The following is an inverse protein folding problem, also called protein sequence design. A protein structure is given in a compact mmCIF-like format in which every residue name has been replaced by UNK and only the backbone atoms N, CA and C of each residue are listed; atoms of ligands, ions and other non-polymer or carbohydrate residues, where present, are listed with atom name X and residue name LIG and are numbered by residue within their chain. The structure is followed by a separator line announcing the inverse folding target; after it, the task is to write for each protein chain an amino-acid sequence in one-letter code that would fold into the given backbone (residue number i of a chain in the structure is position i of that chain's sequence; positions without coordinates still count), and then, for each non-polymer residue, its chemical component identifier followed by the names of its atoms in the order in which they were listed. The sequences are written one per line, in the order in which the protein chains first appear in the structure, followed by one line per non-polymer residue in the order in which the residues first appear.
data_IF_998752870071
#
_entry.id   IF_998752870071
#
_cell.length_a   1.000
_cell.length_b   1.000
_cell.length_c   1.000
_cell.angle_alpha   90.00
_cell.angle_beta   90.00
_cell.angle_gamma   90.00
#
_symmetry.space_group_name_H-M   'P 1'
#
loop_
_entity.id
_entity.type
_entity.pdbx_description
1 polymer ?
#
# COMPACT_ATOMS: atom_id res chain seq x y z
N UNK A 1 -15.73 12.70 -8.98
CA UNK A 1 -16.82 12.56 -7.92
C UNK A 1 -16.01 11.18 -7.46
N UNK A 2 -15.89 11.20 -6.19
CA UNK A 2 -15.18 10.27 -5.54
C UNK A 2 -16.21 9.31 -4.74
N UNK A 3 -15.89 7.95 -4.76
CA UNK A 3 -16.06 6.89 -3.87
C UNK A 3 -15.52 7.05 -2.43
N UNK A 4 -16.50 6.94 -1.86
CA UNK A 4 -15.73 7.07 -0.37
C UNK A 4 -15.95 5.65 0.56
N UNK A 5 -14.81 5.08 0.47
CA UNK A 5 -14.08 4.27 1.63
C UNK A 5 -14.38 4.64 2.60
N UNK A 6 -15.53 5.18 3.71
CA UNK A 6 -15.24 5.12 5.61
C UNK A 6 -15.74 3.84 5.49
N UNK A 7 -14.76 3.41 6.31
CA UNK A 7 -15.35 1.68 7.00
C UNK A 7 -15.04 2.85 8.70
N UNK A 8 -16.49 2.73 8.95
CA UNK A 8 -17.25 2.72 10.37
C UNK A 8 -18.08 1.96 10.17
N UNK A 9 -18.42 0.64 11.27
CA UNK A 9 -19.58 -0.06 11.79
C UNK A 9 -20.62 0.12 11.27
N UNK A 10 -21.16 0.96 10.70
CA UNK A 10 -22.56 1.48 10.36
C UNK A 10 -22.63 0.83 8.74
N UNK A 11 -23.05 -0.30 8.95
CA UNK A 11 -23.59 -0.77 7.31
C UNK A 11 -24.21 0.24 6.71
N UNK A 12 -23.85 1.23 5.75
CA UNK A 12 -23.85 2.33 4.95
C UNK A 12 -25.30 1.82 4.49
N UNK A 13 -26.55 1.99 4.65
CA UNK A 13 -27.64 1.92 3.76
C UNK A 13 -27.75 2.44 2.36
N UNK A 14 -27.64 2.05 1.71
CA UNK A 14 -26.97 2.39 0.04
C UNK A 14 -28.55 2.43 -0.40
N UNK A 15 -29.50 1.85 -0.09
CA UNK A 15 -30.58 2.36 -1.27
C UNK A 15 -31.14 3.53 -0.80
N UNK A 16 -31.20 4.83 -0.25
CA UNK A 16 -31.66 5.60 -0.50
C UNK A 16 -31.13 6.70 -1.64
N UNK A 17 -29.69 5.93 -1.87
CA UNK A 17 -28.62 6.46 -2.45
C UNK A 17 -29.00 5.97 -3.84
N UNK A 18 -29.29 5.20 -4.09
CA UNK A 18 -29.36 4.05 -5.33
C UNK A 18 -30.80 4.61 -6.03
N UNK A 19 -31.89 4.69 -4.98
CA UNK A 19 -33.08 5.81 -5.01
C UNK A 19 -32.53 6.81 -5.77
N UNK A 20 -32.06 7.72 -5.40
CA UNK A 20 -31.68 9.04 -5.60
C UNK A 20 -30.86 8.51 -6.83
N UNK A 21 -30.00 8.28 -7.24
CA UNK A 21 -29.10 8.19 -8.25
C UNK A 21 -30.26 7.74 -9.70
N UNK A 22 -31.28 6.96 -9.46
CA UNK A 22 -32.12 6.29 -10.41
C UNK A 22 -33.54 8.06 -10.47
N UNK A 23 -33.86 8.02 -9.52
CA UNK A 23 -34.52 9.62 -9.71
C UNK A 23 -34.01 10.62 -10.40
N UNK A 24 -33.00 10.92 -10.00
CA UNK A 24 -32.08 11.95 -10.72
C UNK A 24 -31.31 12.01 -12.34
N UNK A 25 -32.09 10.30 -12.84
CA UNK A 25 -31.50 10.22 -13.82
C UNK A 25 -29.85 10.21 -14.48
N UNK A 26 -29.09 9.89 -13.66
CA UNK A 26 -27.99 9.50 -13.50
C UNK A 26 -27.83 8.09 -14.60
N UNK A 27 -26.86 8.69 -15.56
CA UNK A 27 -26.59 7.52 -16.62
C UNK A 27 -24.57 7.55 -16.35
N UNK A 28 -23.97 6.92 -15.60
CA UNK A 28 -22.98 6.37 -15.51
C UNK A 28 -22.36 5.87 -16.51
N UNK A 29 -21.67 6.38 -17.77
CA UNK A 29 -20.69 6.27 -19.08
C UNK A 29 -19.89 5.25 -18.36
N UNK A 30 -19.90 4.05 -18.81
CA UNK A 30 -18.44 2.96 -18.70
C UNK A 30 -17.28 4.15 -18.99
N UNK A 31 -17.05 5.18 -18.86
CA UNK A 31 -15.45 5.75 -19.08
C UNK A 31 -14.69 4.32 -18.50
N UNK A 32 -14.02 3.56 -19.22
CA UNK A 32 -12.68 2.61 -19.20
C UNK A 32 -11.67 3.29 -18.66
N UNK A 33 -11.86 4.12 -17.51
CA UNK A 33 -10.92 4.58 -16.37
C UNK A 33 -10.65 3.64 -15.33
N UNK A 34 -10.59 2.08 -15.57
CA UNK A 34 -10.09 1.16 -14.70
C UNK A 34 -9.44 1.57 -13.99
N UNK A 35 -10.09 2.05 -12.46
CA UNK A 35 -9.04 2.40 -11.53
C UNK A 35 -8.78 0.73 -11.31
N UNK A 36 -7.02 0.23 -11.32
CA UNK A 36 -6.47 -0.90 -11.73
C UNK A 36 -6.04 -1.57 -9.77
N UNK A 37 -7.21 -1.31 -9.26
CA UNK A 37 -7.36 -2.11 -8.05
C UNK A 37 -6.98 -3.62 -8.06
N UNK A 38 -6.15 -4.94 -7.93
CA UNK A 38 -6.15 -5.86 -7.66
C UNK A 38 -6.78 -6.56 -7.08
N UNK A 39 -8.13 -7.12 -6.96
CA UNK A 39 -8.51 -7.49 -5.78
C UNK A 39 -8.60 -9.60 -5.90
N UNK A 40 -8.37 -10.10 -5.16
CA UNK A 40 -8.42 -11.53 -4.57
C UNK A 40 -9.06 -11.99 -3.64
N UNK A 41 -9.52 -12.91 -3.44
CA UNK A 41 -10.36 -13.40 -2.55
C UNK A 41 -10.44 -15.24 -3.13
N UNK A 42 -9.83 -15.73 -2.39
CA UNK A 42 -10.00 -17.23 -1.59
C UNK A 42 -10.18 -17.54 -0.16
N UNK A 43 -11.47 -18.62 0.25
CA UNK A 43 -11.62 -18.80 1.20
C UNK A 43 -12.31 -17.11 2.34
N UNK A 44 -11.50 -17.27 3.39
CA UNK A 44 -11.03 -16.29 4.43
C UNK A 44 -9.88 -14.95 4.41
N UNK A 45 -8.96 -15.20 2.94
CA UNK A 45 -8.29 -14.52 2.47
C UNK A 45 -8.56 -13.49 1.53
N UNK A 46 -8.88 -12.26 1.77
CA UNK A 46 -9.04 -11.55 1.17
C UNK A 46 -7.61 -10.22 0.98
N UNK A 47 -7.46 -9.68 -0.31
CA UNK A 47 -5.94 -9.06 -0.83
C UNK A 47 -6.59 -8.14 -1.82
N UNK A 48 -6.32 -6.83 -1.13
CA UNK A 48 -6.22 -5.72 -2.36
C UNK A 48 -5.17 -4.68 -2.70
N UNK A 49 -4.73 -4.79 -4.08
CA UNK A 49 -3.63 -4.01 -4.42
C UNK A 49 -3.76 -2.81 -4.98
N UNK A 50 -3.05 -1.76 -4.60
CA UNK A 50 -3.09 -0.34 -5.85
C UNK A 50 -1.86 -0.68 -6.84
N UNK A 51 -2.86 -1.18 -8.07
CA UNK A 51 -1.63 -0.56 -9.65
C UNK A 51 -2.51 -0.19 -10.55
N UNK A 52 -2.54 1.29 -9.88
CA UNK A 52 -2.82 2.58 -10.49
C UNK A 52 -1.82 3.48 -11.14
N UNK A 53 -1.94 3.83 -12.29
CA UNK A 53 -1.40 5.49 -12.39
C UNK A 53 -1.41 6.27 -11.70
N UNK A 54 -0.77 7.31 -11.58
CA UNK A 54 -1.17 8.63 -11.00
C UNK A 54 -2.03 9.65 -11.99
N UNK A 55 -3.13 10.21 -11.19
CA UNK A 55 -4.30 11.10 -12.55
C UNK A 55 -3.36 12.09 -13.04
N UNK A 56 -4.37 12.83 -13.69
CA UNK A 56 -3.78 14.06 -14.08
C UNK A 56 -3.90 15.16 -13.28
N UNK A 57 -2.62 16.05 -13.76
CA UNK A 57 -2.58 17.29 -12.24
C UNK A 57 -3.20 18.14 -11.73
N UNK A 58 -4.16 18.34 -12.25
CA UNK A 58 -5.36 19.05 -11.88
C UNK A 58 -6.14 18.46 -10.67
N UNK A 59 -5.61 16.64 -11.02
CA UNK A 59 -6.72 15.79 -10.36
C UNK A 59 -5.84 15.11 -9.28
N UNK A 60 -4.43 15.41 -8.76
CA UNK A 60 -3.31 15.02 -7.64
C UNK A 60 -2.93 15.39 -6.58
N UNK A 61 -3.75 16.34 -6.10
CA UNK A 61 -4.01 17.65 -5.09
C UNK A 61 -3.86 17.00 -4.08
N UNK A 62 -4.41 15.80 -3.36
CA UNK A 62 -4.73 14.71 -2.84
C UNK A 62 -4.25 13.37 -3.01
N UNK A 63 -3.22 13.08 -3.66
CA UNK A 63 -2.70 11.66 -4.37
C UNK A 63 -1.63 11.24 -2.72
N UNK A 64 -1.88 10.15 -3.00
CA UNK A 64 -1.50 8.86 -2.07
C UNK A 64 -0.50 8.29 -3.18
N UNK A 65 0.96 8.51 -2.53
CA UNK A 65 1.87 7.90 -3.07
C UNK A 65 2.14 6.35 -3.24
N UNK A 66 1.01 5.76 -2.59
CA UNK A 66 1.04 4.55 -2.36
C UNK A 66 1.05 3.27 -3.66
N UNK A 67 1.11 3.77 -4.99
CA UNK A 67 1.37 2.61 -5.70
C UNK A 67 1.88 1.17 -5.39
N UNK A 68 1.74 0.14 -5.48
CA UNK A 68 1.97 -1.49 -5.00
C UNK A 68 1.42 -1.59 -3.47
N UNK A 69 1.03 -0.16 -2.72
CA UNK A 69 0.66 -0.97 -1.46
C UNK A 69 -0.74 -1.79 -1.64
N UNK A 70 -1.21 -2.72 -0.36
CA UNK A 70 -2.29 -3.79 -0.45
C UNK A 70 -2.51 -3.30 1.03
N UNK A 71 -3.79 -4.01 1.07
CA UNK A 71 -4.56 -4.27 2.18
C UNK A 71 -5.07 -5.86 2.04
N UNK A 72 -4.50 -6.33 2.97
CA UNK A 72 -4.85 -8.04 3.74
C UNK A 72 -6.35 -7.90 4.16
N UNK A 73 -6.91 -8.74 4.32
CA UNK A 73 -7.91 -9.16 5.25
C UNK A 73 -8.20 -10.74 5.62
N UNK A 74 -8.35 -10.97 7.03
CA UNK A 74 -8.45 -12.40 6.39
C UNK A 74 -9.83 -12.62 7.80
N UNK A 75 -10.94 -13.24 7.04
CA UNK A 75 -12.09 -13.26 7.92
C UNK A 75 -12.72 -11.65 8.12
N UNK A 76 -12.99 -11.10 7.24
CA UNK A 76 -13.23 -9.38 7.26
C UNK A 76 -12.64 -9.05 8.07
N UNK A 77 -11.00 -9.46 9.01
CA UNK A 77 -10.36 -8.58 9.86
C UNK A 77 -9.20 -8.16 9.10
N UNK A 78 -9.24 -6.77 9.16
CA UNK A 78 -7.97 -6.18 8.56
C UNK A 78 -6.81 -6.21 9.44
N UNK A 79 -5.62 -6.86 8.78
CA UNK A 79 -4.26 -7.51 9.26
C UNK A 79 -3.72 -6.60 8.29
N UNK A 80 -3.04 -6.51 7.42
CA UNK A 80 -1.89 -5.45 6.53
C UNK A 80 -2.97 -4.20 6.36
N UNK A 81 -2.66 -2.63 6.29
CA UNK A 81 -3.24 -1.69 6.26
C UNK A 81 -2.30 -0.58 5.58
N UNK A 82 -2.92 0.64 5.38
CA UNK A 82 -2.16 1.43 5.55
C UNK A 82 -2.49 3.23 6.04
N UNK A 83 -1.66 3.84 6.77
CA UNK A 83 -1.57 4.89 7.31
C UNK A 83 -3.05 5.53 7.05
N UNK A 84 -3.70 5.58 6.44
CA UNK A 84 -4.75 6.10 5.63
C UNK A 84 -4.63 7.26 5.71
N UNK A 85 -5.33 8.60 5.39
CA UNK A 85 -5.29 9.79 4.42
C UNK A 85 -5.43 11.71 5.65
N UNK A 86 -4.40 11.85 5.84
CA UNK A 86 -4.60 12.81 6.55
C UNK A 86 -5.03 14.14 6.51
N UNK A 87 -5.63 14.55 5.05
CA UNK A 87 -6.48 15.39 4.74
C UNK A 87 -7.34 16.40 5.42
N UNK A 88 -8.10 15.92 6.50
CA UNK A 88 -8.71 16.95 6.99
C UNK A 88 -8.05 17.43 7.84
N UNK A 89 -6.61 16.97 8.79
CA UNK A 89 -6.02 17.47 9.71
C UNK A 89 -5.01 18.97 8.89
N UNK A 90 -4.03 18.70 9.35
CA UNK A 90 -2.57 20.25 9.31
C UNK A 90 -2.27 19.66 7.34
N UNK A 91 -1.73 20.60 7.20
CA UNK A 91 -1.42 20.10 5.66
C UNK A 91 0.28 19.91 5.80
N UNK A 92 1.01 19.97 6.72
CA UNK A 92 1.85 19.01 7.44
C UNK A 92 1.53 17.37 6.94
N UNK A 93 0.51 16.98 8.04
CA UNK A 93 -0.07 15.51 7.95
C UNK A 93 -0.33 15.28 6.67
N UNK A 94 -1.20 15.66 5.87
CA UNK A 94 -1.66 15.59 5.04
C UNK A 94 -0.41 15.19 3.86
N UNK A 95 0.96 16.25 3.57
CA UNK A 95 1.96 15.58 2.68
C UNK A 95 2.79 14.03 3.69
N UNK A 96 2.59 14.26 4.82
CA UNK A 96 3.36 12.94 5.39
C UNK A 96 2.38 11.85 5.08
N UNK A 97 1.17 11.64 5.25
CA UNK A 97 -0.40 10.58 4.50
C UNK A 97 0.21 10.52 3.27
N UNK A 98 0.34 10.93 2.59
CA UNK A 98 0.52 11.21 1.09
C UNK A 98 1.67 10.75 0.48
N UNK A 99 3.06 10.32 1.54
CA UNK A 99 4.03 10.00 1.24
C UNK A 99 3.89 8.30 1.20
N UNK A 100 5.07 7.42 0.24
CA UNK A 100 4.71 6.00 0.24
C UNK A 100 5.52 5.93 1.71
N UNK A 101 6.16 6.11 2.35
CA UNK A 101 5.95 5.65 4.13
C UNK A 101 5.60 5.48 4.56
N UNK A 102 4.15 6.35 4.07
CA UNK A 102 2.80 6.22 5.23
C UNK A 102 2.03 4.96 4.10
N UNK A 103 2.12 3.91 3.93
CA UNK A 103 1.83 3.27 2.71
C UNK A 103 2.52 1.60 2.94
N UNK A 104 1.68 0.65 2.72
CA UNK A 104 2.42 -0.83 2.79
C UNK A 104 2.86 -1.38 1.68
N UNK A 105 4.48 -0.71 1.73
CA UNK A 105 5.40 -0.52 0.43
C UNK A 105 6.80 -0.17 0.20
N UNK A 106 7.29 -0.35 -0.48
CA UNK A 106 8.52 -0.01 -0.42
C UNK A 106 8.84 2.23 -1.06
N UNK A 107 10.04 2.26 -0.26
CA UNK A 107 10.63 3.70 -0.37
C UNK A 107 12.08 3.12 -0.64
N UNK A 108 13.07 3.93 -1.73
CA UNK A 108 14.05 3.60 -1.90
C UNK A 108 14.51 5.07 -1.76
N UNK A 109 16.31 5.06 -0.47
CA UNK A 109 16.42 6.33 -0.20
C UNK A 109 15.08 7.36 0.58
N UNK A 110 14.56 7.04 1.53
CA UNK A 110 13.40 7.48 1.64
C UNK A 110 12.98 8.64 0.78
N UNK A 111 12.39 7.96 -0.75
CA UNK A 111 11.78 8.76 -1.65
C UNK A 111 10.66 7.87 -1.89
N UNK A 112 9.42 9.06 -2.00
CA UNK A 112 8.36 8.60 -2.39
C UNK A 112 8.14 8.18 -3.93
N UNK A 113 7.51 6.86 -4.58
CA UNK A 113 7.47 6.57 -5.76
C UNK A 113 7.33 8.05 -6.59
N UNK A 114 5.92 9.07 -6.25
CA UNK A 114 5.42 10.05 -6.92
C UNK A 114 6.19 11.19 -5.83
N UNK A 115 5.90 12.43 -6.31
CA UNK A 115 6.63 13.68 -5.42
C UNK A 115 5.25 14.79 -5.72
N UNK A 116 4.69 14.87 -4.73
CA UNK A 116 3.61 16.14 -5.12
C UNK A 116 4.57 17.44 -4.89
N UNK A 117 3.92 18.24 -5.93
CA UNK A 117 4.72 19.30 -6.20
C UNK A 117 4.49 20.49 -4.78
N UNK A 118 6.17 21.45 -3.97
CA UNK A 118 5.52 21.93 -3.15
C UNK A 118 5.84 23.44 -3.23
N UNK A 119 6.36 23.68 -3.99
CA UNK A 119 6.97 25.15 -4.16
C UNK A 119 5.40 25.99 -4.25
N UNK A 120 5.27 26.99 -3.14
CA UNK A 120 3.87 27.60 -2.59
C UNK A 120 3.50 28.56 -4.38
N UNK A 121 4.84 28.67 -5.15
CA UNK A 121 3.94 29.81 -5.98
C UNK A 121 3.80 28.70 -7.01
N UNK A 122 4.30 28.06 -7.66
CA UNK A 122 3.81 27.03 -8.78
C UNK A 122 2.65 26.29 -8.17
N UNK A 123 2.39 26.24 -6.56
CA UNK A 123 0.85 25.72 -6.60
C UNK A 123 -0.45 26.58 -6.35
N UNK A 124 0.21 28.04 -6.44
CA UNK A 124 -0.64 29.23 -6.02
C UNK A 124 -1.23 29.15 -7.72
N UNK A 125 -0.38 29.11 -8.55
CA UNK A 125 -0.89 29.46 -9.93
C UNK A 125 -1.26 28.32 -11.27
N UNK A 126 -0.83 26.63 -10.76
CA UNK A 126 -1.03 25.65 -11.04
C UNK A 126 -1.32 24.56 -10.50
N UNK A 127 -1.81 24.88 -9.43
CA UNK A 127 -2.41 23.65 -8.48
C UNK A 127 -1.70 22.96 -7.92
N UNK A 128 -2.17 22.19 -6.99
CA UNK A 128 -1.29 20.91 -6.00
C UNK A 128 -1.05 19.54 -7.68
N UNK A 129 -0.12 20.34 -8.58
CA UNK A 129 0.17 18.70 -9.56
C UNK A 129 1.41 17.64 -8.89
N UNK A 130 1.60 16.54 -9.59
CA UNK A 130 2.92 16.18 -9.08
C UNK A 130 3.74 16.43 -10.42
N UNK A 131 4.78 16.85 -9.36
CA UNK A 131 6.71 16.91 -9.58
C UNK A 131 7.07 15.91 -10.38
N UNK A 132 6.88 14.56 -9.86
CA UNK A 132 7.09 13.55 -10.40
C UNK A 132 5.84 12.33 -10.25
N UNK A 133 5.76 11.96 -11.77
CA UNK A 133 5.10 10.51 -11.52
C UNK A 133 5.41 9.61 -11.86
N UNK A 134 4.87 8.53 -11.36
CA UNK A 134 5.45 6.82 -11.54
C UNK A 134 4.40 6.36 -13.00
N UNK A 135 4.77 5.37 -13.62
CA UNK A 135 3.92 4.80 -14.56
C UNK A 135 4.14 2.76 -14.29
N UNK A 136 2.82 2.65 -14.30
CA UNK A 136 2.66 1.06 -14.30
C UNK A 136 2.64 0.64 -15.24
N UNK A 137 3.53 -0.62 -15.38
CA UNK A 137 4.20 -1.52 -16.87
C UNK A 137 3.67 -2.46 -16.48
N UNK A 138 3.31 -3.14 -15.63
CA UNK A 138 2.84 -4.40 -15.49
C UNK A 138 1.53 -4.77 -14.49
N UNK A 139 0.87 -5.52 -14.81
CA UNK A 139 0.01 -6.08 -13.56
C UNK A 139 -0.85 -6.97 -13.95
N UNK A 140 -1.42 -7.84 -12.99
CA UNK A 140 -1.65 -9.55 -13.43
C UNK A 140 -2.36 -10.05 -11.71
N UNK A 141 -3.17 -10.93 -12.31
CA UNK A 141 -4.14 -11.87 -11.15
C UNK A 141 -4.03 -13.03 -11.63
N UNK A 142 -3.44 -14.04 -10.93
CA UNK A 142 -3.86 -15.78 -11.17
C UNK A 142 -4.50 -16.44 -10.09
N UNK A 143 -5.46 -16.88 -10.58
CA UNK A 143 -6.08 -17.83 -9.26
C UNK A 143 -6.19 -19.09 -9.57
N UNK A 144 -6.36 -20.00 -8.89
CA UNK A 144 -6.10 -21.40 -8.96
C UNK A 144 -7.61 -22.21 -7.30
N UNK A 145 -7.57 -22.97 -7.69
CA UNK A 145 -8.40 -23.75 -6.40
C UNK A 145 -7.50 -23.10 -4.73
N UNK A 146 -6.85 -22.99 -4.94
CA UNK A 146 -5.74 -23.00 -3.69
C UNK A 146 -5.14 -21.91 -3.27
N UNK A 147 -4.65 -21.18 -4.77
CA UNK A 147 -3.90 -20.16 -4.47
C UNK A 147 -4.05 -18.74 -5.50
N UNK A 148 -3.83 -17.62 -4.89
CA UNK A 148 -4.40 -16.74 -5.86
C UNK A 148 -3.05 -15.64 -5.70
N UNK A 149 -2.63 -15.30 -6.86
CA UNK A 149 -1.42 -14.02 -6.87
C UNK A 149 -1.90 -12.59 -7.31
N UNK A 150 -1.16 -11.73 -6.80
CA UNK A 150 -1.14 -10.39 -7.70
C UNK A 150 -0.02 -10.27 -7.83
N UNK A 151 0.23 -9.40 -8.83
CA UNK A 151 1.62 -8.93 -9.13
C UNK A 151 1.49 -7.89 -10.19
N UNK A 152 2.36 -6.46 -9.73
CA UNK A 152 2.41 -5.48 -10.28
C UNK A 152 3.62 -4.83 -10.32
N UNK A 153 4.10 -3.73 -11.02
CA UNK A 153 5.81 -3.09 -11.52
C UNK A 153 5.18 -1.83 -11.94
N UNK A 154 6.19 -0.60 -11.21
CA UNK A 154 6.40 0.40 -11.54
C UNK A 154 7.43 0.83 -11.51
N UNK A 155 8.03 2.16 -12.47
CA UNK A 155 9.09 2.80 -13.00
C UNK A 155 9.41 3.93 -12.01
N UNK A 156 8.54 4.25 -10.74
CA UNK A 156 8.52 5.57 -9.90
C UNK A 156 10.35 5.95 -9.15
N UNK A 157 10.79 5.10 -9.14
CA UNK A 157 11.92 5.06 -8.37
C UNK A 157 13.36 5.40 -9.92
N UNK A 158 13.35 5.22 -10.98
CA UNK A 158 13.76 5.28 -12.23
C UNK A 158 14.74 6.52 -12.41
N UNK A 159 13.90 7.76 -12.48
CA UNK A 159 14.56 8.77 -12.79
C UNK A 159 15.91 9.08 -11.48
N UNK A 160 15.12 8.72 -10.43
CA UNK A 160 16.35 9.05 -9.37
C UNK A 160 17.63 8.29 -9.33
N UNK A 161 17.09 7.12 -9.09
CA UNK A 161 17.98 5.71 -8.87
C UNK A 161 18.17 5.00 -9.64
N UNK A 162 17.83 4.65 -10.96
CA UNK A 162 17.71 3.66 -12.04
C UNK A 162 17.14 2.70 -11.42
N UNK A 163 15.96 2.38 -10.99
CA UNK A 163 15.57 1.49 -10.23
C UNK A 163 13.72 1.09 -10.45
N UNK A 164 13.50 0.30 -10.94
CA UNK A 164 12.31 -0.31 -11.30
C UNK A 164 11.87 -1.33 -9.62
N UNK A 165 10.63 -0.98 -9.86
CA UNK A 165 9.80 -1.88 -8.52
C UNK A 165 9.11 -2.69 -9.06
N UNK A 166 9.24 -4.28 -8.43
CA UNK A 166 7.93 -5.01 -8.65
C UNK A 166 7.65 -5.46 -7.26
N UNK A 167 6.18 -6.51 -7.15
CA UNK A 167 5.97 -6.64 -6.46
C UNK A 167 4.85 -8.20 -6.42
N UNK A 168 5.37 -9.08 -6.03
CA UNK A 168 4.33 -10.44 -6.28
C UNK A 168 3.70 -10.93 -4.62
N UNK A 169 2.40 -10.88 -4.65
CA UNK A 169 1.57 -11.03 -3.20
C UNK A 169 0.92 -12.56 -4.09
N UNK A 170 1.33 -13.81 -3.18
CA UNK A 170 0.16 -15.25 -3.57
C UNK A 170 -0.48 -15.56 -2.00
N UNK A 171 -1.69 -15.91 -1.90
CA UNK A 171 -2.30 -16.44 -0.83
C UNK A 171 -1.99 -17.89 -1.60
N UNK A 172 -1.51 -18.96 -0.46
CA UNK A 172 -1.94 -19.70 0.04
C UNK A 172 -2.41 -20.17 1.43
N UNK A 173 -4.08 -20.69 0.73
CA UNK A 173 -5.02 -21.34 1.64
C UNK A 173 -4.28 -22.22 2.20
N UNK A 174 -4.02 -23.46 1.87
CA UNK A 174 -3.54 -24.30 2.45
C UNK A 174 -2.68 -24.64 3.37
N UNK A 175 -1.66 -24.00 3.63
CA UNK A 175 -0.94 -23.53 4.35
C UNK A 175 -0.98 -22.26 5.31
N UNK A 176 -2.20 -21.23 5.04
CA UNK A 176 -2.55 -20.70 5.73
C UNK A 176 -2.02 -19.04 5.69
N UNK A 177 -1.11 -18.84 4.48
CA UNK A 177 0.28 -17.89 4.73
C UNK A 177 -0.37 -16.97 3.15
N UNK A 178 0.54 -15.97 3.37
CA UNK A 178 0.34 -14.55 2.30
C UNK A 178 1.97 -15.38 1.82
N UNK A 179 2.74 -15.37 0.85
CA UNK A 179 4.13 -15.25 0.38
C UNK A 179 4.02 -14.28 -0.55
N UNK A 180 5.27 -13.39 0.00
CA UNK A 180 5.79 -11.86 -1.36
C UNK A 180 7.22 -11.66 -1.49
N UNK A 181 6.96 -11.65 -2.58
CA UNK A 181 8.24 -11.36 -3.31
C UNK A 181 8.51 -9.98 -4.02
N UNK A 182 9.46 -9.29 -3.29
CA UNK A 182 9.31 -7.98 -4.02
C UNK A 182 10.47 -8.15 -4.73
N UNK A 183 10.87 -7.33 -5.87
CA UNK A 183 11.85 -7.09 -6.53
C UNK A 183 12.21 -5.64 -7.22
N UNK A 184 12.98 -5.34 -6.67
CA UNK A 184 14.40 -3.75 -7.38
C UNK A 184 14.97 -4.12 -8.09
N UNK A 185 15.31 -3.85 -9.59
CA UNK A 185 15.56 -4.00 -10.69
C UNK A 185 16.27 -2.49 -11.13
N UNK A 186 17.95 -2.31 -10.80
CA UNK A 186 18.61 -1.58 -11.22
C UNK A 186 19.02 -1.45 -12.54
N UNK A 187 18.44 -0.82 -13.10
CA UNK A 187 18.63 -0.37 -14.41
C UNK A 187 20.25 0.36 -15.25
N UNK A 188 20.61 0.49 -14.65
CA UNK A 188 21.71 1.10 -14.46
C UNK A 188 22.94 1.56 -13.22
N UNK A 189 24.05 1.06 -13.28
CA UNK A 189 24.63 0.78 -12.26
C UNK A 189 25.08 2.33 -11.90
N UNK A 190 24.94 2.73 -10.46
CA UNK A 190 25.39 4.17 -10.02
C UNK A 190 26.46 3.76 -8.74
N UNK A 191 27.34 4.79 -8.47
CA UNK A 191 28.31 4.97 -7.72
C UNK A 191 27.58 5.24 -6.34
N UNK A 192 25.79 5.83 -6.49
CA UNK A 192 25.60 5.90 -5.18
C UNK A 192 25.00 4.56 -4.06
N UNK A 193 25.51 4.69 -3.06
CA UNK A 193 24.64 3.93 -2.16
C UNK A 193 23.34 4.59 -2.19
N UNK A 194 22.54 3.27 -2.39
CA UNK A 194 21.02 2.82 -2.24
C UNK A 194 20.08 2.21 -1.42
N UNK A 195 19.95 2.89 -0.47
CA UNK A 195 18.98 2.25 0.67
C UNK A 195 17.32 1.72 0.14
N UNK A 196 17.08 0.69 0.47
CA UNK A 196 15.31 0.60 0.73
C UNK A 196 14.63 0.30 2.14
N UNK A 197 13.57 0.60 1.98
CA UNK A 197 12.74 0.48 3.57
C UNK A 197 11.19 -0.21 2.69
N UNK A 198 11.15 -1.57 3.04
CA UNK A 198 9.72 -1.75 2.53
C UNK A 198 8.92 -2.01 3.88
N UNK A 199 8.06 -1.33 4.27
CA UNK A 199 6.87 -1.38 5.37
C UNK A 199 5.41 -2.14 5.33
N UNK A 200 5.24 -2.19 6.25
CA UNK A 200 3.89 -2.95 6.78
C UNK A 200 3.34 -2.47 7.77
N UNK A 201 2.06 -1.45 7.69
CA UNK A 201 1.34 -0.93 8.28
C UNK A 201 0.07 -2.25 9.06
N UNK A 202 0.27 -1.67 10.14
CA UNK A 202 -0.82 -2.45 11.40
C UNK A 202 -2.07 -1.62 11.56
N UNK A 203 -3.38 -2.57 11.92
CA UNK A 203 -4.42 -1.40 12.52
C UNK A 203 -3.47 -1.04 14.07
N UNK A 204 -4.16 0.16 14.42
CA UNK A 204 -3.55 0.18 15.87
C UNK A 204 -4.06 -0.81 17.23
N UNK A 205 -5.04 -1.49 16.75
CA UNK A 205 -5.27 -2.70 17.76
C UNK A 205 -4.61 -3.79 17.82
N UNK A 206 -3.42 -3.65 16.95
CA UNK A 206 -2.40 -5.07 16.55
C UNK A 206 -1.50 -4.92 17.88
N UNK A 207 -0.61 -6.07 18.25
CA UNK A 207 -0.08 -6.13 19.07
C UNK A 207 1.48 -7.26 18.21
N UNK A 208 2.54 -6.06 18.00
CA UNK A 208 3.66 -6.84 17.64
C UNK A 208 4.79 -7.17 18.47
N UNK A 209 5.50 -7.84 18.22
CA UNK A 209 6.48 -8.56 19.50
C UNK A 209 7.33 -9.35 18.39
N UNK A 210 8.69 -8.75 18.19
CA UNK A 210 10.10 -9.07 17.87
C UNK A 210 10.33 -10.38 18.93
N UNK A 211 10.45 -11.87 18.38
CA UNK A 211 11.45 -12.66 18.88
C UNK A 211 12.70 -12.77 18.36
N UNK A 212 13.36 -13.56 19.56
CA UNK A 212 15.01 -13.62 19.87
C UNK A 212 15.61 -14.14 18.67
N UNK A 213 14.52 -15.15 17.66
CA UNK A 213 14.61 -15.57 16.59
C UNK A 213 14.55 -14.75 15.23
N UNK A 214 14.01 -13.13 15.82
CA UNK A 214 14.10 -12.45 14.50
C UNK A 214 12.87 -12.35 13.76
N UNK A 215 11.88 -13.38 14.17
CA UNK A 215 10.49 -13.02 13.26
C UNK A 215 9.64 -11.79 14.68
N UNK A 216 8.43 -11.73 13.36
CA UNK A 216 7.59 -10.91 14.34
C UNK A 216 6.05 -11.34 14.58
N UNK A 217 5.94 -11.73 15.61
CA UNK A 217 4.33 -12.10 16.03
C UNK A 217 3.64 -10.98 15.77
N UNK A 218 1.98 -10.99 15.27
CA UNK A 218 0.90 -10.09 15.39
C UNK A 218 -0.04 -10.71 15.74
N UNK A 219 -0.73 -10.08 17.12
CA UNK A 219 -1.62 -10.56 17.89
C UNK A 219 -3.10 -9.91 17.31
N UNK A 220 -4.14 -10.05 16.59
CA UNK A 220 -5.58 -8.85 16.70
C UNK A 220 -6.19 -9.56 16.71
N UNK A 221 -7.27 -9.13 18.38
CA UNK A 221 -8.16 -10.07 18.40
C UNK A 221 -7.71 -11.23 18.79
N UNK A 222 -8.60 -12.16 18.22
CA UNK A 222 -8.41 -13.69 18.57
C UNK A 222 -7.64 -14.39 16.96
N UNK A 223 -6.70 -13.35 16.49
CA UNK A 223 -5.83 -13.95 15.57
C UNK A 223 -4.55 -13.59 15.87
N UNK A 224 -3.58 -15.12 15.65
CA UNK A 224 -2.40 -14.93 15.47
C UNK A 224 -1.49 -14.95 14.27
N UNK A 225 -0.94 -14.59 14.13
CA UNK A 225 0.32 -14.54 12.63
C UNK A 225 1.57 -14.22 13.20
N UNK A 226 2.62 -14.90 12.56
CA UNK A 226 3.84 -14.66 12.51
C UNK A 226 4.22 -14.31 10.92
N UNK A 227 5.31 -13.18 10.77
CA UNK A 227 5.90 -12.17 9.87
C UNK A 227 7.41 -12.99 9.86
N UNK A 228 7.99 -13.42 8.71
CA UNK A 228 9.13 -13.62 8.07
C UNK A 228 9.59 -13.22 7.41
N UNK A 229 10.82 -12.93 6.75
CA UNK A 229 11.83 -12.80 5.75
C UNK A 229 12.86 -13.36 5.45
N UNK A 230 13.59 -13.33 4.64
CA UNK A 230 15.06 -14.14 4.25
C UNK A 230 15.91 -12.92 4.76
N UNK A 231 15.62 -11.27 5.06
CA UNK A 231 16.54 -10.37 5.38
C UNK A 231 16.78 -10.03 7.01
N UNK A 232 17.70 -10.13 7.08
CA UNK A 232 18.88 -9.35 8.48
C UNK A 232 17.96 -8.40 9.55
N UNK A 233 17.84 -7.36 8.23
CA UNK A 233 17.51 -6.00 9.55
C UNK A 233 15.65 -6.35 9.42
N UNK A 234 15.31 -6.60 10.09
CA UNK A 234 13.65 -6.87 10.14
C UNK A 234 13.37 -6.40 11.54
N UNK A 235 12.65 -5.26 11.89
CA UNK A 235 11.94 -3.94 13.00
C UNK A 235 10.71 -3.82 12.86
N UNK A 236 10.51 -2.99 14.45
CA UNK A 236 9.29 -2.64 14.49
C UNK A 236 9.74 -0.86 14.26
N UNK A 237 8.47 -0.40 14.02
CA UNK A 237 8.73 1.04 13.94
C UNK A 237 7.24 1.39 14.41
N UNK A 238 7.42 3.22 15.27
CA UNK A 238 6.10 3.56 15.43
C UNK A 238 5.61 4.03 13.97
N UNK A 239 4.34 4.47 13.88
CA UNK A 239 3.25 5.83 13.01
C UNK A 239 2.32 6.04 13.37
N UNK A 240 1.91 6.71 12.35
CA UNK A 240 1.05 7.40 12.46
C UNK A 240 -0.21 6.96 11.89
N UNK A 241 -1.95 6.90 12.35
CA UNK A 241 -2.90 5.79 11.54
C UNK A 241 -3.98 7.08 11.42
N UNK A 242 -4.38 7.63 10.41
CA UNK A 242 -4.92 8.46 9.44
C UNK A 242 -6.43 8.06 9.17
N UNK A 243 -6.72 6.82 9.01
CA UNK A 243 -7.92 6.17 8.57
C UNK A 243 -9.38 6.56 9.55
N UNK A 244 -9.01 7.24 10.58
CA UNK A 244 -10.36 7.90 11.60
C UNK A 244 -10.63 9.47 10.64
N UNK A 245 -11.92 10.09 10.62
CA UNK A 245 -12.00 11.40 9.68
C UNK A 245 -11.22 12.63 10.80
N UNK A 246 -11.42 12.10 12.43
CA UNK A 246 -11.48 13.18 12.91
C UNK A 246 -10.67 12.86 14.45
N UNK A 247 -10.14 11.84 14.38
CA UNK A 247 -9.02 11.36 14.71
C UNK A 247 -7.18 11.02 14.17
N UNK A 248 -6.30 11.18 15.18
CA UNK A 248 -4.86 10.50 14.92
C UNK A 248 -4.71 9.33 15.84
N UNK A 249 -4.35 8.44 15.57
CA UNK A 249 -3.86 7.08 16.22
C UNK A 249 -2.65 6.36 16.19
N UNK A 250 -2.00 6.85 17.53
CA UNK A 250 -0.75 5.91 17.08
C UNK A 250 -0.65 4.51 16.76
N UNK A 251 0.20 3.83 16.20
CA UNK A 251 0.35 2.40 15.45
C UNK A 251 1.47 2.25 15.20
N UNK A 252 1.82 0.64 14.78
CA UNK A 252 3.00 0.28 14.46
C UNK A 252 3.23 0.02 12.95
N UNK A 253 4.62 -0.21 12.09
CA UNK A 253 4.85 -0.50 11.30
C UNK A 253 5.57 -2.39 11.51
N UNK A 254 5.92 -3.22 10.97
CA UNK A 254 6.85 -4.07 10.29
C UNK A 254 7.84 -3.08 9.43
N UNK A 255 8.74 -3.12 9.48
CA UNK A 255 9.95 -2.65 8.47
C UNK A 255 11.33 -3.59 8.15
N UNK A 256 11.32 -4.04 6.65
CA UNK A 256 12.57 -4.82 6.39
C UNK A 256 13.21 -3.31 5.51
N UNK A 257 14.83 -3.56 6.32
CA UNK A 257 15.58 -2.47 5.04
C UNK A 257 16.80 -3.41 4.62
N UNK A 258 17.27 -2.24 3.61
CA UNK A 258 18.80 -2.64 3.42
C UNK A 258 19.12 -2.16 2.22
N UNK A 259 20.80 -2.46 1.88
CA UNK A 259 21.21 -2.03 0.69
C UNK A 259 20.87 -2.52 -1.06
N UNK A 260 20.49 -1.84 -1.58
CA UNK A 260 20.44 -2.52 -2.97
C UNK A 260 22.49 -2.78 -3.45
N UNK A 261 22.66 -3.91 -3.49
CA UNK A 261 24.07 -4.24 -3.80
C UNK A 261 23.97 -5.41 -5.72
N UNK A 262 23.20 -5.64 -5.68
CA UNK A 262 22.98 -6.49 -6.77
C UNK A 262 22.11 -5.67 -8.05
N UNK A 263 22.39 -6.28 -9.22
CA UNK A 263 21.32 -5.85 -10.15
C UNK A 263 20.12 -5.82 -10.11
N UNK A 264 19.96 -7.16 -9.31
CA UNK A 264 18.75 -7.64 -9.13
C UNK A 264 18.39 -8.18 -7.45
N UNK A 265 17.50 -7.41 -6.85
CA UNK A 265 17.37 -7.36 -5.27
C UNK A 265 16.15 -7.89 -5.14
N UNK A 266 16.40 -8.99 -4.36
CA UNK A 266 15.17 -9.40 -4.36
C UNK A 266 14.72 -9.98 -2.79
N UNK A 267 13.65 -9.44 -2.34
CA UNK A 267 13.13 -9.63 -0.62
C UNK A 267 12.15 -10.37 -0.84
N UNK A 268 11.82 -11.47 -0.36
CA UNK A 268 10.87 -12.69 0.62
C UNK A 268 10.33 -11.93 1.67
N UNK A 269 9.04 -12.61 1.78
CA UNK A 269 8.40 -12.35 3.12
C UNK A 269 7.66 -13.36 3.62
N UNK A 270 7.07 -13.96 4.25
CA UNK A 270 5.67 -14.88 4.44
C UNK A 270 4.65 -14.00 5.83
N UNK A 271 3.83 -14.33 5.63
CA UNK A 271 2.56 -13.85 6.81
C UNK A 271 1.74 -15.32 7.05
N UNK A 272 1.87 -15.95 8.01
CA UNK A 272 1.53 -17.11 8.44
C UNK A 272 0.28 -16.93 9.47
N UNK A 273 -0.91 -17.65 9.35
CA UNK A 273 -1.75 -18.17 11.01
C UNK A 273 -0.94 -18.61 12.24
N UNK A 274 -0.78 -18.66 12.91
CA UNK A 274 -0.15 -19.39 13.85
C UNK A 274 -1.24 -20.05 14.75
N UNK A 275 -2.59 -19.59 14.72
CA UNK A 275 -3.55 -20.06 15.43
C UNK A 275 -4.83 -20.97 14.67
N UNK A 276 -4.96 -22.19 14.27
CA UNK A 276 -5.74 -22.26 13.34
C UNK A 276 -7.51 -22.73 14.14
#
# INVERSE_FOLDING_TARGET
MRYRFLMDQKKLNIENFNKLLKLKNYNFEKKNIAHSYLYTKIKKFELMMDANNPPPDFKSQNYQSGCLSFEFLYNGEKIITNCGSAKNFSDNLSIISQSTAAHSTITINDTSSCLSQQNKLIKKYFGNSLKRKLKVYKKDIMKSKHFATVSAGHNGYNSNYNCLYERKITINDLEHKLLGEELIIITKKSNKNINYALRFHVVPETKLLQTQGGDILLSLHNQGWKFQTNKSNLKIEKNLYFANYDKIIESQCIVIEGKLNESLNKIKWSLEKTNK
#
